data_IF_936526704845
#
_entry.id   IF_936526704845
#
_cell.length_a   1.000
_cell.length_b   1.000
_cell.length_c   1.000
_cell.angle_alpha   90.00
_cell.angle_beta   90.00
_cell.angle_gamma   90.00
#
_symmetry.space_group_name_H-M   'P 1'
#
loop_
_entity.id
_entity.type
_entity.pdbx_description
1 polymer ?
#
# COMPACT_ATOMS: atom_id res chain seq x y z
N UNK A 1 -8.36 2.42 -19.16
CA UNK A 1 -8.12 0.43 -19.43
C UNK A 1 -8.14 0.01 -18.18
N UNK A 2 -8.90 -0.98 -17.86
CA UNK A 2 -9.29 -1.99 -16.84
C UNK A 2 -8.21 -2.63 -17.02
N UNK A 3 -7.15 -2.97 -15.78
CA UNK A 3 -6.64 -4.20 -15.40
C UNK A 3 -6.87 -5.19 -15.31
N UNK A 4 -6.68 -6.46 -16.02
CA UNK A 4 -7.14 -7.99 -16.19
C UNK A 4 -7.31 -8.51 -14.41
N UNK A 5 -8.47 -8.23 -13.35
CA UNK A 5 -8.31 -9.11 -12.34
C UNK A 5 -8.24 -10.69 -12.29
N UNK A 6 -8.26 -11.54 -13.07
CA UNK A 6 -8.51 -12.90 -13.21
C UNK A 6 -6.36 -13.47 -13.34
N UNK A 7 -6.01 -11.90 -13.68
CA UNK A 7 -4.72 -12.56 -13.61
C UNK A 7 -3.92 -12.58 -12.41
N UNK A 8 -2.30 -12.98 -12.13
CA UNK A 8 -1.58 -12.35 -11.21
C UNK A 8 -1.59 -10.43 -11.07
N UNK A 9 -2.54 -9.77 -10.33
CA UNK A 9 -2.49 -8.39 -10.35
C UNK A 9 -1.66 -8.06 -8.58
N UNK A 10 -1.66 -6.24 -8.97
CA UNK A 10 -1.50 -6.15 -7.55
C UNK A 10 -2.23 -4.94 -7.73
N UNK A 11 -2.94 -4.75 -6.41
CA UNK A 11 -3.83 -3.64 -6.29
C UNK A 11 -3.03 -2.81 -5.26
N UNK A 12 -2.58 -1.04 -5.79
CA UNK A 12 -2.16 -0.34 -4.88
C UNK A 12 -2.75 0.96 -4.32
N UNK A 13 -3.19 0.92 -2.84
CA UNK A 13 -3.67 1.74 -2.68
C UNK A 13 -2.25 2.81 -2.12
N UNK A 14 -2.37 4.60 -2.71
CA UNK A 14 -1.68 5.33 -2.11
C UNK A 14 -2.19 6.49 -1.34
N UNK A 15 -1.24 6.68 -0.32
CA UNK A 15 -1.43 8.08 0.15
C UNK A 15 -1.76 9.23 -0.73
N UNK A 16 -0.11 9.22 -1.70
CA UNK A 16 -0.54 10.92 -2.26
C UNK A 16 -0.32 10.61 -3.72
N UNK A 17 -0.53 11.24 -4.43
CA UNK A 17 -0.25 11.67 -5.94
C UNK A 17 0.98 10.94 -6.42
N UNK A 18 2.55 11.88 -5.90
CA UNK A 18 3.48 11.38 -6.51
C UNK A 18 3.87 10.02 -6.89
N UNK A 19 3.21 9.01 -5.47
CA UNK A 19 3.38 7.76 -5.42
C UNK A 19 2.48 7.21 -6.22
N UNK A 20 1.53 7.77 -7.10
CA UNK A 20 0.82 6.93 -8.04
C UNK A 20 1.46 6.97 -9.79
N UNK A 21 1.88 8.01 -9.81
CA UNK A 21 2.87 8.78 -10.96
C UNK A 21 3.88 7.48 -10.90
N UNK A 22 4.84 7.29 -10.05
CA UNK A 22 5.88 6.13 -9.80
C UNK A 22 5.22 4.99 -10.64
N UNK A 23 4.51 4.60 -9.54
CA UNK A 23 3.18 3.09 -9.90
C UNK A 23 3.29 2.78 -11.37
N UNK A 24 2.42 3.85 -12.21
CA UNK A 24 2.38 3.88 -13.30
C UNK A 24 3.70 4.20 -14.26
N UNK A 25 4.58 4.49 -14.03
CA UNK A 25 6.17 4.20 -14.44
C UNK A 25 6.27 2.74 -14.38
N UNK A 26 6.49 2.11 -13.34
CA UNK A 26 7.29 0.57 -12.96
C UNK A 26 6.65 -0.06 -13.79
N UNK A 27 4.60 0.18 -14.44
CA UNK A 27 3.53 -0.65 -15.28
C UNK A 27 3.79 -0.54 -16.47
N UNK A 28 4.60 0.78 -17.40
CA UNK A 28 5.53 1.34 -18.50
C UNK A 28 6.21 0.39 -18.43
N UNK A 29 7.02 -0.26 -17.65
CA UNK A 29 8.42 -0.84 -17.79
C UNK A 29 8.22 -2.46 -17.72
N UNK A 30 7.98 -2.68 -16.59
CA UNK A 30 7.64 -4.60 -16.54
C UNK A 30 6.79 -5.52 -16.76
N UNK A 31 5.69 -4.79 -17.73
CA UNK A 31 4.64 -5.65 -18.09
C UNK A 31 4.10 -6.40 -16.83
N UNK A 32 4.04 -6.03 -16.24
CA UNK A 32 2.95 -5.87 -14.76
C UNK A 32 2.00 -5.34 -14.57
N UNK A 33 0.82 -6.42 -13.81
CA UNK A 33 -0.87 -5.92 -13.60
C UNK A 33 -0.91 -5.44 -12.54
N UNK A 34 -0.96 -4.17 -12.30
CA UNK A 34 -0.76 -3.20 -11.58
C UNK A 34 -2.26 -1.96 -11.47
N UNK A 35 -3.19 -2.33 -10.43
CA UNK A 35 -4.19 -1.28 -10.30
C UNK A 35 -4.30 -0.26 -9.15
N UNK A 36 -3.69 0.65 -9.47
CA UNK A 36 -2.89 1.73 -8.88
C UNK A 36 -4.73 2.32 -8.64
N UNK A 37 -5.05 2.48 -7.13
CA UNK A 37 -6.20 3.31 -7.04
C UNK A 37 -6.06 4.69 -7.12
N UNK A 38 -7.04 5.50 -6.83
CA UNK A 38 -7.05 7.07 -6.84
C UNK A 38 -6.21 7.31 -5.05
N UNK A 39 -5.40 8.38 -4.94
CA UNK A 39 -4.61 8.67 -3.95
C UNK A 39 -5.68 9.06 -2.99
N UNK A 40 -5.32 8.47 -1.40
CA UNK A 40 -6.49 8.62 -0.61
C UNK A 40 -6.34 9.60 0.19
N UNK A 41 -5.10 10.73 0.39
CA UNK A 41 -4.99 11.67 1.00
C UNK A 41 -4.72 11.83 2.37
N UNK A 42 -4.08 10.99 2.42
CA UNK A 42 -3.69 10.71 3.75
C UNK A 42 -3.89 8.85 4.37
N UNK A 43 -2.30 8.55 4.90
CA UNK A 43 -2.97 7.18 5.81
C UNK A 43 -4.04 6.80 6.42
N UNK A 44 -4.50 7.52 7.04
CA UNK A 44 -6.08 6.71 7.57
C UNK A 44 -6.95 6.38 6.31
N UNK A 45 -6.57 7.49 5.37
CA UNK A 45 -8.14 6.67 4.51
C UNK A 45 -7.26 5.83 3.46
N UNK A 46 -6.39 5.37 3.40
CA UNK A 46 -5.60 4.15 2.75
C UNK A 46 -5.87 3.23 3.63
N UNK A 47 -6.22 3.31 5.18
CA UNK A 47 -6.87 1.59 5.75
C UNK A 47 -7.72 1.99 5.31
N UNK A 48 -8.94 2.75 5.43
CA UNK A 48 -10.63 2.97 5.30
C UNK A 48 -10.89 2.18 3.85
N UNK A 49 -9.71 2.74 2.56
CA UNK A 49 -9.58 1.97 1.54
C UNK A 49 -9.77 0.81 1.53
N UNK A 50 -8.84 0.40 2.28
CA UNK A 50 -8.20 -1.37 2.14
C UNK A 50 -9.27 -2.14 2.83
N UNK A 51 -9.97 -1.65 4.21
CA UNK A 51 -10.74 -2.72 4.90
C UNK A 51 -12.26 -3.19 3.57
N UNK A 52 -12.61 -1.85 2.68
CA UNK A 52 -13.86 -1.77 1.76
C UNK A 52 -13.57 -2.63 0.80
N UNK A 53 -12.29 -3.41 0.70
CA UNK A 53 -11.73 -3.81 -0.74
C UNK A 53 -10.50 -5.25 -0.20
N UNK A 54 -10.88 -5.09 0.92
CA UNK A 54 -9.84 -6.48 1.17
C UNK A 54 -10.45 -7.86 0.78
N UNK A 55 -12.04 -7.97 0.56
CA UNK A 55 -12.62 -8.84 0.12
C UNK A 55 -12.10 -9.34 -1.20
N UNK A 56 -11.34 -8.28 -2.00
CA UNK A 56 -10.66 -8.65 -3.07
C UNK A 56 -10.26 -9.93 -3.12
N UNK A 57 -9.08 -9.80 -2.08
CA UNK A 57 -8.24 -11.24 -1.79
C UNK A 57 -9.39 -12.91 -1.64
N UNK A 58 -10.33 -12.17 -0.69
CA UNK A 58 -10.85 -13.72 -1.07
C UNK A 58 -11.57 -13.58 -2.39
N UNK A 59 -11.61 -12.86 -3.69
CA UNK A 59 -12.32 -13.10 -4.44
C UNK A 59 -11.51 -13.60 -5.55
N UNK A 60 -9.88 -13.29 -5.51
CA UNK A 60 -9.36 -13.38 -6.45
C UNK A 60 -8.14 -13.88 -6.20
N UNK A 61 -7.76 -15.32 -5.95
CA UNK A 61 -6.77 -15.98 -4.94
C UNK A 61 -5.61 -15.78 -5.35
N UNK A 62 -5.00 -15.24 -6.88
CA UNK A 62 -4.05 -14.44 -7.37
C UNK A 62 -3.61 -13.00 -7.47
N UNK A 63 -4.11 -12.10 -6.66
CA UNK A 63 -4.59 -11.11 -6.05
C UNK A 63 -3.61 -10.57 -5.20
N UNK A 64 -2.75 -9.24 -5.21
CA UNK A 64 -1.59 -9.09 -3.96
C UNK A 64 -2.37 -7.29 -3.80
N UNK A 65 -2.38 -7.25 -2.50
CA UNK A 65 -2.56 -5.68 -1.92
C UNK A 65 -1.34 -5.32 -1.65
N UNK A 66 -0.77 -3.79 -2.05
CA UNK A 66 0.33 -3.16 -1.19
C UNK A 66 -0.78 -1.62 -0.90
N UNK A 67 -0.53 -1.46 0.35
CA UNK A 67 -0.50 -0.04 1.22
C UNK A 67 0.58 0.27 0.68
N UNK A 68 0.74 1.36 0.45
CA UNK A 68 1.25 2.90 -0.03
C UNK A 68 1.61 3.84 0.68
N UNK A 69 2.51 4.00 2.19
CA UNK A 69 2.33 5.07 2.93
C UNK A 69 3.22 5.53 3.39
N UNK A 70 3.22 7.31 3.34
CA UNK A 70 4.39 7.84 3.82
C UNK A 70 5.06 7.65 5.22
N UNK A 71 6.31 8.01 5.64
CA UNK A 71 6.54 7.38 6.29
C UNK A 71 7.47 8.74 7.61
N UNK A 72 7.13 9.78 7.11
CA UNK A 72 7.71 10.97 7.41
C UNK A 72 7.29 11.55 8.74
N UNK A 73 7.89 11.06 9.98
CA UNK A 73 7.73 11.14 11.07
C UNK A 73 7.65 13.06 11.18
N UNK A 74 7.42 13.60 11.51
CA UNK A 74 7.10 14.91 11.90
C UNK A 74 7.46 15.48 13.47
N UNK A 75 9.08 15.39 13.80
CA UNK A 75 9.01 15.38 15.31
C UNK A 75 8.05 15.94 15.85
N UNK A 76 7.08 15.10 16.83
CA UNK A 76 6.31 15.85 17.80
C UNK A 76 4.82 15.01 17.87
N UNK A 77 4.44 14.04 16.81
CA UNK A 77 3.34 13.24 16.89
C UNK A 77 3.81 11.87 16.85
N UNK A 78 3.25 11.58 18.10
CA UNK A 78 3.14 10.90 18.26
C UNK A 78 2.24 9.64 18.14
N UNK A 79 1.23 9.98 17.02
CA UNK A 79 0.40 9.15 15.86
C UNK A 79 0.81 8.60 14.32
N UNK A 80 1.87 9.38 14.55
CA UNK A 80 2.45 9.23 13.03
C UNK A 80 3.76 8.33 13.01
N UNK A 81 3.95 7.69 14.14
CA UNK A 81 5.11 6.28 14.09
C UNK A 81 5.12 5.40 13.36
N UNK A 82 5.67 4.68 12.95
CA UNK A 82 5.77 3.68 11.62
C UNK A 82 4.95 2.49 12.59
N UNK A 83 5.20 2.33 14.37
CA UNK A 83 4.27 1.69 15.19
C UNK A 83 2.74 1.86 15.59
N UNK A 84 2.28 3.14 15.41
CA UNK A 84 1.22 2.94 15.38
C UNK A 84 0.51 2.76 14.16
N UNK A 85 1.03 3.00 12.76
CA UNK A 85 0.20 2.63 11.63
C UNK A 85 0.60 0.99 11.37
N UNK A 86 1.66 0.35 12.19
CA UNK A 86 2.17 -1.21 11.84
C UNK A 86 0.77 -1.89 12.42
N UNK A 87 0.69 -1.11 13.85
CA UNK A 87 -0.32 -1.49 15.10
C UNK A 87 -2.09 -1.48 14.64
N UNK A 88 -2.26 -0.48 13.68
CA UNK A 88 -3.38 -0.47 12.96
C UNK A 88 -4.18 -1.15 12.15
N UNK A 89 -3.09 -1.55 11.22
CA UNK A 89 -2.64 -2.38 10.27
C UNK A 89 -2.68 -3.72 10.56
N UNK A 90 -2.26 -4.08 11.62
CA UNK A 90 -2.65 -5.86 12.05
C UNK A 90 -3.82 -5.70 13.00
N UNK A 91 -3.95 -4.80 13.09
CA UNK A 91 -5.83 -4.80 14.09
C UNK A 91 -6.98 -5.05 12.60
N UNK A 92 -6.45 -4.51 11.68
CA UNK A 92 -7.50 -4.68 10.56
C UNK A 92 -7.34 -5.95 9.64
N UNK A 93 -6.05 -7.04 9.72
CA UNK A 93 -6.10 -8.07 8.81
C UNK A 93 -6.74 -9.18 9.87
N UNK A 94 -7.29 -10.32 8.82
CA UNK A 94 -7.46 -11.71 9.20
C UNK A 94 -6.20 -12.20 9.27
N UNK A 95 -6.32 -13.43 10.24
CA UNK A 95 -4.85 -13.66 10.35
C UNK A 95 -4.84 -15.29 9.26
N UNK A 96 -5.85 -14.94 8.48
CA UNK A 96 -5.29 -15.34 7.34
C UNK A 96 -4.72 -15.29 5.81
N UNK A 97 -3.98 -13.82 6.10
CA UNK A 97 -3.41 -13.37 4.78
C UNK A 97 -1.83 -13.77 5.24
N UNK A 98 -1.62 -13.58 4.10
CA UNK A 98 0.37 -13.06 4.45
C UNK A 98 0.42 -11.94 4.21
N UNK A 99 1.22 -11.49 5.53
CA UNK A 99 1.26 -10.08 5.45
C UNK A 99 3.04 -10.33 5.91
N UNK A 100 3.11 -8.88 5.00
CA UNK A 100 4.74 -8.43 4.65
C UNK A 100 4.92 -7.17 5.19
N UNK A 101 5.79 -6.91 5.96
CA UNK A 101 5.96 -4.82 6.03
C UNK A 101 7.20 -4.78 5.83
N UNK A 102 7.52 -3.68 4.65
CA UNK A 102 8.58 -3.17 4.55
C UNK A 102 9.02 -2.08 4.58
N UNK A 103 10.15 -1.71 5.12
CA UNK A 103 10.38 -0.21 5.79
C UNK A 103 12.00 0.21 4.99
N UNK A 104 11.71 1.11 3.91
CA UNK A 104 12.53 1.37 3.57
C UNK A 104 13.26 2.57 4.39
N UNK A 105 14.53 2.01 5.04
CA UNK A 105 15.60 3.14 5.47
C UNK A 105 16.52 4.10 4.12
N UNK A 106 16.55 5.11 4.62
CA UNK A 106 17.81 5.54 3.72
C UNK A 106 18.75 5.36 4.20
N UNK A 107 19.87 4.54 3.61
CA UNK A 107 21.09 4.56 3.67
C UNK A 107 22.56 5.74 3.55
N UNK A 108 21.61 6.65 3.59
CA UNK A 108 22.83 7.63 3.52
C UNK A 108 23.39 8.49 5.01
N UNK A 109 23.07 7.56 5.69
CA UNK A 109 23.68 8.10 7.21
C UNK A 109 24.56 7.25 7.57
N UNK A 110 25.54 6.91 6.73
CA UNK A 110 26.52 6.85 7.17
C UNK A 110 28.24 7.41 6.12
N UNK A 111 28.84 8.63 6.71
CA UNK A 111 30.13 9.40 6.67
C UNK A 111 29.85 9.90 7.90
#
# INVERSE_FOLDING_TARGET
MGVNRYKKHLVVFVEDKPYSDILNGVQLVHDINIDVKNPCGGWSKVFDQFKKNQKILDQFKDAYILLLIDFDDKKGDTQSSFEARKNKFNQLIEDKYKVVHLKLVDKSSKV
#
